data_IF_064825127883
#
_entry.id   IF_064825127883
#
_cell.length_a   1.000
_cell.length_b   1.000
_cell.length_c   1.000
_cell.angle_alpha   90.00
_cell.angle_beta   90.00
_cell.angle_gamma   90.00
#
_symmetry.space_group_name_H-M   'P 1'
#
loop_
_entity.id
_entity.type
_entity.pdbx_description
1 polymer ?
#
# COMPACT_ATOMS: atom_id res chain seq x y z
N UNK A 1 -49.25 -43.41 -18.89
CA UNK A 1 -50.61 -43.45 -19.10
C UNK A 1 -50.95 -43.24 -17.24
N UNK A 2 -51.14 -42.16 -16.68
CA UNK A 2 -51.67 -42.71 -15.22
C UNK A 2 -50.29 -42.27 -14.55
N UNK A 3 -50.58 -40.99 -13.45
CA UNK A 3 -50.79 -40.06 -13.14
C UNK A 3 -49.89 -39.17 -11.86
N UNK A 4 -50.08 -37.76 -12.06
CA UNK A 4 -51.19 -37.01 -11.56
C UNK A 4 -50.77 -36.85 -9.69
N UNK A 5 -50.05 -35.76 -9.34
CA UNK A 5 -50.03 -35.07 -7.95
C UNK A 5 -48.85 -34.07 -8.10
N UNK A 6 -48.76 -32.89 -7.70
CA UNK A 6 -49.93 -31.80 -7.37
C UNK A 6 -49.15 -30.64 -6.72
N UNK A 7 -50.00 -29.51 -7.10
CA UNK A 7 -49.22 -27.92 -6.45
C UNK A 7 -48.74 -27.82 -5.38
N UNK A 8 -47.54 -27.21 -5.27
CA UNK A 8 -47.89 -25.67 -4.16
C UNK A 8 -46.96 -24.66 -4.12
N UNK A 9 -47.32 -23.88 -3.83
CA UNK A 9 -47.08 -22.29 -4.35
C UNK A 9 -46.39 -21.86 -3.61
N UNK A 10 -45.38 -20.75 -3.72
CA UNK A 10 -43.97 -20.89 -2.87
C UNK A 10 -43.86 -19.32 -3.25
N UNK A 11 -44.70 -18.30 -2.61
CA UNK A 11 -44.37 -17.19 -3.06
C UNK A 11 -43.19 -16.53 -2.07
N UNK A 12 -42.30 -15.82 -2.71
CA UNK A 12 -41.04 -15.77 -2.50
C UNK A 12 -39.94 -13.91 -2.91
N UNK A 13 -41.01 -13.09 -2.31
CA UNK A 13 -40.94 -12.08 -2.54
C UNK A 13 -39.17 -11.52 -1.91
N UNK A 14 -37.70 -11.66 -2.28
CA UNK A 14 -37.10 -11.19 -1.95
C UNK A 14 -36.42 -10.22 -2.48
N UNK A 15 -36.44 -8.96 -2.46
CA UNK A 15 -35.86 -7.63 -2.96
C UNK A 15 -34.67 -7.76 -1.97
N UNK A 16 -33.48 -8.13 -2.17
CA UNK A 16 -32.21 -7.74 -1.50
C UNK A 16 -31.43 -7.02 -2.39
N UNK A 17 -31.47 -5.60 -2.89
CA UNK A 17 -30.82 -5.12 -3.05
C UNK A 17 -29.73 -4.66 -2.25
N UNK A 18 -28.47 -5.55 -1.54
CA UNK A 18 -27.76 -4.92 -1.19
C UNK A 18 -26.25 -4.49 -1.65
N UNK A 19 -26.53 -2.82 -2.32
CA UNK A 19 -25.98 -2.30 -2.66
C UNK A 19 -24.51 -1.74 -1.35
N UNK A 20 -23.75 -2.87 -1.05
CA UNK A 20 -22.81 -2.05 -0.57
C UNK A 20 -21.38 -1.56 -1.39
N UNK A 21 -21.92 -0.37 -0.63
CA UNK A 21 -20.61 0.56 -0.86
C UNK A 21 -19.50 0.45 -0.42
N UNK A 22 -18.71 -0.46 -0.88
CA UNK A 22 -17.42 -0.72 -0.97
C UNK A 22 -16.78 0.53 -1.44
N UNK A 23 -16.50 1.22 0.30
CA UNK A 23 -15.27 2.26 0.21
C UNK A 23 -14.13 2.17 -0.59
N UNK A 24 -13.51 2.78 -1.46
CA UNK A 24 -12.33 2.46 -2.36
C UNK A 24 -11.44 2.70 -1.13
N UNK A 25 -10.49 1.95 -0.91
CA UNK A 25 -9.40 1.76 -0.02
C UNK A 25 -8.41 2.88 -0.40
N UNK A 26 -7.83 3.80 0.77
CA UNK A 26 -6.87 4.61 0.33
C UNK A 26 -5.28 4.12 -0.23
N UNK A 27 -4.54 4.77 -0.94
CA UNK A 27 -3.20 4.23 -1.58
C UNK A 27 -2.16 5.03 -0.84
N UNK A 28 -0.98 4.35 -0.46
CA UNK A 28 -0.22 4.87 0.13
C UNK A 28 1.05 4.03 -0.72
N UNK A 29 2.04 5.42 -0.26
CA UNK A 29 3.26 4.93 -1.00
C UNK A 29 4.24 5.61 0.25
N UNK A 30 5.44 4.43 0.99
CA UNK A 30 6.11 4.60 2.15
C UNK A 30 7.01 4.38 1.56
N UNK A 31 8.40 4.95 2.82
CA UNK A 31 9.61 4.47 2.62
C UNK A 31 10.02 4.21 4.20
N UNK A 32 10.86 2.96 4.09
CA UNK A 32 11.24 2.64 5.24
C UNK A 32 12.75 2.65 5.30
N UNK A 33 13.59 2.76 6.15
CA UNK A 33 14.93 2.50 6.55
C UNK A 33 15.20 1.57 7.57
N UNK A 34 16.82 1.11 7.34
CA UNK A 34 16.97 0.39 8.78
C UNK A 34 17.28 1.19 9.92
N UNK A 35 16.65 0.66 10.96
CA UNK A 35 16.94 1.67 12.45
C UNK A 35 18.37 1.98 12.71
N UNK A 36 19.41 0.83 12.39
CA UNK A 36 21.25 0.81 12.73
C UNK A 36 21.62 1.03 11.63
N UNK A 37 21.77 2.14 11.76
CA UNK A 37 22.98 2.89 10.31
C UNK A 37 22.07 2.58 9.22
N UNK A 38 21.33 4.05 8.84
CA UNK A 38 20.27 3.81 7.71
C UNK A 38 20.91 3.25 5.98
N UNK A 39 21.38 2.05 6.18
CA UNK A 39 22.31 1.57 5.23
C UNK A 39 21.57 0.86 4.16
N UNK A 40 19.67 0.38 4.62
CA UNK A 40 18.91 0.31 4.05
C UNK A 40 17.55 0.68 3.79
N UNK A 41 16.92 0.72 2.62
CA UNK A 41 15.92 1.46 2.25
C UNK A 41 15.19 0.57 1.72
N UNK A 42 13.67 0.99 1.61
CA UNK A 42 12.42 -0.01 1.31
C UNK A 42 11.43 1.13 0.90
N UNK A 43 11.08 1.24 -0.44
CA UNK A 43 10.16 1.92 -1.20
C UNK A 43 9.00 1.19 -1.56
N UNK A 44 7.62 1.04 -1.14
CA UNK A 44 6.44 0.03 -1.20
C UNK A 44 5.64 1.00 -1.66
N UNK A 45 4.45 0.45 -2.03
CA UNK A 45 2.89 0.93 -2.15
C UNK A 45 2.03 0.28 -1.40
N UNK A 46 1.00 0.36 -0.57
CA UNK A 46 0.04 -0.43 0.22
C UNK A 46 -1.21 0.49 0.43
N UNK A 47 -2.14 -0.27 0.99
CA UNK A 47 -3.48 0.40 1.48
C UNK A 47 -3.47 0.63 3.15
N UNK A 48 -2.49 0.16 3.83
CA UNK A 48 -2.35 -0.22 5.37
C UNK A 48 -1.38 -0.37 5.59
N UNK A 49 -0.36 1.06 6.23
CA UNK A 49 1.13 1.57 6.66
C UNK A 49 2.03 0.74 7.52
N UNK A 50 0.77 0.41 8.41
CA UNK A 50 0.99 -0.13 10.42
C UNK A 50 1.32 -1.37 10.00
N UNK A 51 0.29 -2.12 9.50
CA UNK A 51 0.02 -3.66 8.97
C UNK A 51 1.55 -3.95 7.89
N UNK A 52 1.80 -2.86 7.41
CA UNK A 52 3.01 -3.63 6.14
C UNK A 52 4.29 -3.02 7.24
N UNK A 53 4.56 -2.20 8.20
CA UNK A 53 5.50 -2.20 8.97
C UNK A 53 5.99 -3.39 9.50
N UNK A 54 4.88 -4.31 9.97
CA UNK A 54 4.84 -4.96 10.96
C UNK A 54 5.05 -6.13 9.89
N UNK A 55 5.13 -6.32 9.07
CA UNK A 55 5.15 -7.28 8.28
C UNK A 55 6.30 -7.40 7.80
N UNK A 56 6.94 -5.93 7.59
CA UNK A 56 8.46 -5.86 7.56
C UNK A 56 9.81 -6.19 8.38
N UNK A 57 9.15 -6.21 9.92
CA UNK A 57 9.80 -6.06 10.94
C UNK A 57 9.63 -7.94 11.27
N UNK A 58 8.68 -8.48 10.87
CA UNK A 58 8.42 -10.14 11.15
C UNK A 58 7.36 -10.09 12.20
N UNK A 59 6.38 -9.33 12.69
CA UNK A 59 5.28 -9.47 13.87
C UNK A 59 4.07 -10.14 12.62
N UNK A 60 3.89 -9.94 11.14
CA UNK A 60 3.31 -10.67 10.95
C UNK A 60 3.38 -11.28 9.56
N UNK A 61 3.22 -12.42 9.26
CA UNK A 61 3.28 -12.74 8.09
C UNK A 61 2.91 -11.98 6.53
N UNK A 62 3.33 -12.64 5.17
CA UNK A 62 3.41 -11.67 4.23
C UNK A 62 3.46 -10.96 3.75
N UNK A 63 5.27 -10.53 4.56
CA UNK A 63 6.36 -9.28 4.66
C UNK A 63 6.80 -9.43 3.12
N UNK A 64 7.13 -8.78 2.33
CA UNK A 64 8.56 -8.84 1.21
C UNK A 64 9.90 -9.79 1.94
N UNK A 65 10.20 -10.81 1.08
CA UNK A 65 11.42 -11.69 1.19
C UNK A 65 12.49 -10.96 1.50
N UNK A 66 13.09 -9.82 0.59
CA UNK A 66 13.83 -8.81 0.85
C UNK A 66 14.40 -8.24 2.35
N UNK A 67 13.23 -8.12 3.06
CA UNK A 67 13.07 -7.50 4.22
C UNK A 67 12.96 -7.98 5.44
N UNK A 68 12.88 -9.49 5.27
CA UNK A 68 12.57 -10.60 6.56
C UNK A 68 14.21 -10.39 6.72
N UNK A 69 15.12 -10.39 6.21
CA UNK A 69 16.54 -10.21 6.40
C UNK A 69 16.85 -9.65 7.48
N UNK A 70 16.26 -8.48 8.32
CA UNK A 70 16.80 -7.45 9.47
C UNK A 70 14.99 -7.66 10.50
N UNK A 71 14.32 -8.89 10.65
CA UNK A 71 13.69 -8.64 12.08
C UNK A 71 13.72 -7.59 12.42
N UNK A 72 12.29 -6.74 12.87
CA UNK A 72 12.39 -6.15 13.91
C UNK A 72 13.61 -4.66 13.94
N UNK A 73 14.32 -4.75 12.58
CA UNK A 73 15.52 -3.19 12.39
C UNK A 73 14.50 -2.22 11.32
N UNK A 74 13.34 -2.43 11.42
CA UNK A 74 12.86 -1.08 10.34
C UNK A 74 11.94 -0.63 11.17
N UNK A 75 12.37 1.17 10.57
CA UNK A 75 11.22 1.98 10.84
C UNK A 75 10.69 2.72 9.69
N UNK A 76 9.24 3.03 10.02
CA UNK A 76 8.63 4.52 8.71
C UNK A 76 9.56 5.32 8.71
N UNK A 77 9.83 6.08 7.86
CA UNK A 77 10.42 7.45 7.53
C UNK A 77 9.48 8.06 7.11
N UNK A 78 8.67 7.76 6.43
CA UNK A 78 7.59 8.71 5.84
C UNK A 78 6.35 7.95 5.00
N UNK A 79 5.41 8.18 4.77
CA UNK A 79 4.42 7.89 3.72
C UNK A 79 3.76 8.54 3.34
N UNK A 80 3.40 8.89 1.75
CA UNK A 80 3.08 9.88 0.99
C UNK A 80 1.18 9.06 0.90
N UNK A 81 0.58 10.10 0.87
CA UNK A 81 -0.71 9.80 0.94
C UNK A 81 -1.88 11.07 -0.34
N UNK A 82 -2.63 10.78 -0.69
CA UNK A 82 -3.66 11.24 -1.62
C UNK A 82 -3.84 11.03 -2.90
N UNK A 83 -3.15 9.40 -3.17
CA UNK A 83 -3.73 9.19 -4.50
C UNK A 83 -4.40 8.71 -5.02
N UNK A 84 -5.57 9.14 -6.12
CA UNK A 84 -6.48 8.61 -6.61
C UNK A 84 -6.94 7.23 -7.07
N UNK A 85 -5.59 6.81 -7.15
CA UNK A 85 -5.89 5.14 -7.16
C UNK A 85 -4.54 4.34 -7.33
N UNK A 86 -4.70 2.64 -6.62
CA UNK A 86 -3.54 2.10 -6.77
C UNK A 86 -2.47 1.97 -8.11
N UNK A 87 -3.28 2.58 -9.28
CA UNK A 87 -2.20 2.34 -10.27
C UNK A 87 -1.42 4.07 -10.47
N UNK A 88 -1.98 4.79 -10.08
CA UNK A 88 -1.06 6.09 -9.45
C UNK A 88 0.11 5.59 -8.52
N UNK A 89 -0.34 5.33 -7.29
CA UNK A 89 0.51 5.25 -6.17
C UNK A 89 1.99 4.35 -6.75
N UNK A 90 1.41 3.08 -7.55
CA UNK A 90 2.32 2.29 -8.44
C UNK A 90 3.64 3.11 -9.37
N UNK A 91 2.90 4.14 -10.09
CA UNK A 91 3.53 4.97 -10.73
C UNK A 91 4.75 5.98 -10.34
N UNK A 92 4.25 6.18 -8.66
CA UNK A 92 4.43 6.78 -7.93
C UNK A 92 6.01 6.30 -7.33
N UNK A 93 5.88 5.39 -6.42
CA UNK A 93 6.58 3.80 -5.97
C UNK A 93 7.67 3.82 -7.39
N UNK A 94 7.39 3.52 -8.72
CA UNK A 94 8.59 3.50 -9.33
C UNK A 94 9.64 4.26 -10.44
N UNK A 95 8.63 5.54 -9.90
CA UNK A 95 9.38 7.16 -9.98
C UNK A 95 10.32 7.33 -9.36
N UNK A 96 10.01 6.97 -7.77
CA UNK A 96 10.94 7.30 -6.68
C UNK A 96 12.20 6.53 -6.69
N UNK A 97 11.91 5.19 -7.21
CA UNK A 97 12.92 3.95 -7.04
C UNK A 97 13.85 4.47 -8.21
N UNK A 98 13.19 5.14 -9.24
CA UNK A 98 14.19 5.17 -11.10
C UNK A 98 14.86 7.01 -10.58
N UNK A 99 14.52 7.64 -9.75
CA UNK A 99 15.09 8.98 -9.75
C UNK A 99 15.85 9.15 -8.49
N UNK A 100 15.50 8.05 -7.55
CA UNK A 100 16.55 7.89 -6.36
C UNK A 100 18.30 7.13 -6.87
N UNK A 101 17.95 5.97 -8.02
CA UNK A 101 19.10 5.51 -8.05
C UNK A 101 20.29 6.54 -9.15
N UNK A 102 19.53 8.12 -9.32
CA UNK A 102 20.24 8.26 -10.12
C UNK A 102 21.21 9.84 -9.32
N UNK A 103 20.90 9.68 -7.49
CA UNK A 103 21.52 10.73 -7.23
C UNK A 103 22.78 10.35 -6.34
N UNK A 104 23.39 11.39 -5.55
CA UNK A 104 24.70 11.22 -4.88
C UNK A 104 23.91 11.08 -3.58
N UNK A 105 24.95 10.36 -2.88
CA UNK A 105 24.48 10.50 -1.29
C UNK A 105 24.40 9.05 -0.61
N UNK A 106 24.14 8.88 0.58
CA UNK A 106 23.77 7.81 1.11
C UNK A 106 22.15 7.54 0.60
N UNK A 107 21.74 5.84 1.07
CA UNK A 107 20.31 5.42 0.18
C UNK A 107 19.48 6.44 0.81
N UNK A 108 18.93 6.94 2.39
CA UNK A 108 17.99 7.22 2.42
C UNK A 108 18.01 8.83 2.04
N UNK A 109 19.54 9.53 1.96
CA UNK A 109 19.18 10.82 1.76
C UNK A 109 18.68 11.22 -0.05
N UNK A 110 19.53 10.09 -0.96
CA UNK A 110 18.90 9.79 -1.82
C UNK A 110 17.45 9.55 -2.56
N UNK A 111 16.46 9.18 -1.44
CA UNK A 111 15.23 8.68 -1.26
C UNK A 111 14.40 10.13 -0.89
N UNK A 112 15.08 10.91 0.01
CA UNK A 112 14.68 12.34 0.78
C UNK A 112 14.76 13.06 -0.59
N UNK A 113 15.31 13.13 -1.12
CA UNK A 113 15.91 14.37 -2.46
C UNK A 113 14.82 13.91 -3.22
N UNK A 114 14.82 12.74 -3.71
CA UNK A 114 13.88 11.88 -5.25
C UNK A 114 12.43 12.52 -4.64
N UNK A 115 12.08 12.30 -3.03
CA UNK A 115 10.84 12.59 -2.67
C UNK A 115 10.14 13.59 -3.06
N UNK A 116 11.00 14.90 -2.52
CA UNK A 116 10.76 16.52 -2.38
C UNK A 116 10.82 17.09 -3.68
N UNK A 117 11.54 16.45 -4.65
CA UNK A 117 11.47 17.03 -6.45
C UNK A 117 10.01 16.51 -6.55
N UNK A 118 9.74 14.51 -5.88
CA UNK A 118 8.06 14.11 -6.94
C UNK A 118 7.49 14.88 -6.20
N UNK A 119 7.38 15.79 -4.94
CA UNK A 119 5.69 16.59 -4.54
C UNK A 119 5.94 17.33 -5.05
N UNK A 120 6.95 17.96 -5.47
CA UNK A 120 6.91 19.57 -6.45
C UNK A 120 5.84 19.40 -7.61
N UNK A 121 6.13 18.01 -8.22
CA UNK A 121 5.96 17.63 -9.35
C UNK A 121 4.66 17.52 -9.88
N UNK A 122 4.06 16.65 -8.61
CA UNK A 122 2.66 15.87 -8.03
C UNK A 122 1.73 16.28 -7.05
N UNK A 123 1.08 17.05 -7.53
CA UNK A 123 -0.41 18.23 -6.51
C UNK A 123 -1.07 17.03 -6.29
N UNK A 124 -1.62 17.71 -4.80
CA UNK A 124 -2.24 17.41 -4.11
C UNK A 124 -1.98 15.73 -3.56
N UNK A 125 -0.65 15.27 -3.51
CA UNK A 125 0.07 14.65 -2.42
C UNK A 125 0.27 15.32 -1.48
N UNK A 126 0.09 14.30 -0.35
CA UNK A 126 1.06 14.72 0.69
C UNK A 126 1.52 14.13 1.61
N UNK A 127 2.67 14.73 2.57
CA UNK A 127 3.53 13.72 2.98
C UNK A 127 3.27 13.86 4.46
N UNK A 128 3.63 12.58 5.43
CA UNK A 128 3.17 12.48 6.63
C UNK A 128 4.31 11.41 7.04
N UNK A 129 4.50 11.97 8.20
CA UNK A 129 5.55 11.49 9.28
C UNK A 129 5.39 10.73 10.53
N UNK A 130 3.88 9.56 10.31
CA UNK A 130 3.29 9.16 11.82
C UNK A 130 4.26 7.69 11.92
#
# INVERSE_FOLDING_TARGET
MSDTESESQGQGQGQGQGQGQGQEKPWFVYLLATVQAPSRTYVGATVDVDRRLKQHNGALSGGARATSTVPGGWYRVCYIRGFESKREALRFEWWWKRRSAKLKGTPLERRQAAMEAMLCEWPGLEIALE
#
